data_IF_846280669752
#
_entry.id   IF_846280669752
#
_cell.length_a   1.000
_cell.length_b   1.000
_cell.length_c   1.000
_cell.angle_alpha   90.00
_cell.angle_beta   90.00
_cell.angle_gamma   90.00
#
_symmetry.space_group_name_H-M   'P 1'
#
loop_
_entity.id
_entity.type
_entity.pdbx_description
1 polymer ?
#
# COMPACT_ATOMS: atom_id res chain seq x y z
N UNK A 1 -11.25 -15.22 4.78
CA UNK A 1 -10.31 -16.12 4.10
C UNK A 1 -10.80 -17.53 4.92
N UNK A 2 -10.60 -18.58 4.03
CA UNK A 2 -10.78 -20.07 4.31
C UNK A 2 -9.14 -20.40 5.20
N UNK A 3 -9.37 -21.04 5.92
CA UNK A 3 -8.21 -21.71 6.96
C UNK A 3 -6.69 -21.85 6.57
N UNK A 4 -7.00 -22.21 5.40
CA UNK A 4 -5.76 -22.41 4.83
C UNK A 4 -4.63 -21.15 4.13
N UNK A 5 -5.58 -20.28 4.05
CA UNK A 5 -4.88 -19.11 3.43
C UNK A 5 -4.47 -18.29 4.60
N UNK A 6 -5.22 -18.00 5.38
CA UNK A 6 -4.86 -17.63 6.93
C UNK A 6 -3.54 -18.28 7.42
N UNK A 7 -3.41 -19.73 6.80
CA UNK A 7 -1.97 -20.35 7.78
C UNK A 7 -0.88 -19.97 6.73
N UNK A 8 -1.07 -19.66 5.34
CA UNK A 8 -0.10 -19.38 4.69
C UNK A 8 0.78 -17.82 4.94
N UNK A 9 -0.44 -16.83 4.70
CA UNK A 9 -0.30 -15.88 5.44
C UNK A 9 0.63 -15.22 6.51
N UNK A 10 0.51 -16.03 7.71
CA UNK A 10 0.87 -15.84 9.10
C UNK A 10 2.30 -16.46 8.53
N UNK A 11 2.76 -17.43 8.10
CA UNK A 11 4.02 -17.94 7.62
C UNK A 11 4.76 -16.86 7.09
N UNK A 12 4.41 -16.39 5.81
CA UNK A 12 4.73 -15.39 4.96
C UNK A 12 5.37 -14.34 5.97
N UNK A 13 4.49 -13.72 6.30
CA UNK A 13 4.88 -12.50 7.12
C UNK A 13 5.69 -12.59 8.16
N UNK A 14 6.34 -13.77 8.35
CA UNK A 14 7.44 -14.19 9.25
C UNK A 14 8.82 -14.30 8.27
N UNK A 15 8.44 -14.48 6.57
CA UNK A 15 9.79 -14.73 5.58
C UNK A 15 9.59 -13.34 5.26
N UNK A 16 9.00 -12.85 4.67
CA UNK A 16 9.29 -11.64 3.52
C UNK A 16 9.12 -10.20 4.38
N UNK A 17 10.39 -9.34 3.83
CA UNK A 17 10.54 -8.02 4.40
C UNK A 17 9.11 -7.13 3.60
N UNK A 18 8.37 -6.65 4.07
CA UNK A 18 7.45 -5.86 3.59
C UNK A 18 7.94 -4.36 3.91
N UNK A 19 7.89 -3.58 3.07
CA UNK A 19 8.23 -1.96 2.85
C UNK A 19 7.34 -1.43 4.35
N UNK A 20 8.36 -0.36 4.92
CA UNK A 20 7.43 0.32 5.33
C UNK A 20 6.32 1.54 4.96
N UNK A 21 6.45 1.55 3.67
CA UNK A 21 5.59 2.19 2.85
C UNK A 21 4.26 1.39 2.46
N UNK A 22 4.15 0.89 2.72
CA UNK A 22 3.02 -0.43 2.18
C UNK A 22 2.22 -0.20 3.07
N UNK A 23 0.47 0.34 2.76
CA UNK A 23 -0.50 0.36 3.63
C UNK A 23 -1.44 -0.23 3.46
N UNK A 24 -1.55 -0.99 2.23
CA UNK A 24 -2.66 -2.46 1.66
C UNK A 24 -2.41 -3.13 2.71
N UNK A 25 -3.46 -4.40 2.68
CA UNK A 25 -3.26 -5.55 3.72
C UNK A 25 -1.99 -5.57 4.85
N UNK A 26 -2.02 -4.65 5.75
CA UNK A 26 -0.99 -3.92 6.65
C UNK A 26 -2.01 -4.08 8.24
N UNK A 27 -1.72 -4.91 9.21
CA UNK A 27 -2.27 -4.69 10.23
C UNK A 27 -2.01 -3.28 10.42
N UNK A 28 -3.02 -2.36 11.41
CA UNK A 28 -2.63 -0.65 12.19
C UNK A 28 -2.61 -0.14 11.13
N UNK A 29 -2.80 0.07 9.78
CA UNK A 29 -2.90 0.68 9.04
C UNK A 29 -4.56 1.07 7.90
N UNK A 30 -4.80 2.30 8.09
CA UNK A 30 -6.04 2.53 7.39
C UNK A 30 -5.89 3.19 5.80
N UNK A 31 -6.51 2.98 5.02
CA UNK A 31 -6.91 3.93 3.81
C UNK A 31 -7.21 5.27 4.65
N UNK A 32 -7.97 5.64 5.35
CA UNK A 32 -8.02 6.79 6.22
C UNK A 32 -7.09 7.59 6.83
N UNK A 33 -5.61 7.20 6.94
CA UNK A 33 -4.61 7.45 7.29
C UNK A 33 -4.00 8.41 6.43
N UNK A 34 -3.83 7.21 5.36
CA UNK A 34 -3.53 7.30 4.06
C UNK A 34 -3.68 8.56 3.75
N UNK A 35 -4.93 9.01 3.50
CA UNK A 35 -5.35 10.39 2.84
C UNK A 35 -5.19 11.14 3.53
N UNK A 36 -5.77 11.40 4.92
CA UNK A 36 -5.26 12.35 5.50
C UNK A 36 -3.98 13.06 5.57
N UNK A 37 -2.84 11.74 5.88
CA UNK A 37 -1.59 12.57 5.27
C UNK A 37 -1.23 12.61 4.07
N UNK A 38 -1.77 12.44 2.82
CA UNK A 38 -1.70 12.95 1.82
C UNK A 38 -2.37 14.40 1.38
N UNK A 39 -4.19 14.54 2.11
CA UNK A 39 -4.68 15.84 2.33
C UNK A 39 -3.41 16.70 3.44
N UNK A 40 -3.17 16.32 4.57
CA UNK A 40 -1.83 17.50 4.95
C UNK A 40 -0.42 17.68 4.13
N UNK A 41 -0.26 16.79 3.64
CA UNK A 41 1.14 17.09 2.35
C UNK A 41 0.73 18.63 1.59
N UNK A 42 -0.55 18.03 0.95
CA UNK A 42 -1.13 18.75 -0.27
C UNK A 42 -1.25 20.33 0.53
N UNK A 43 -2.07 20.97 1.66
CA UNK A 43 -2.22 21.44 2.61
C UNK A 43 -1.28 22.34 2.96
N UNK A 44 -0.16 22.07 3.42
CA UNK A 44 1.33 22.52 4.32
C UNK A 44 2.35 23.07 2.71
N UNK A 45 2.14 22.33 1.43
CA UNK A 45 2.45 23.07 0.44
C UNK A 45 1.95 24.58 -0.03
N UNK A 46 0.45 24.58 0.27
CA UNK A 46 -1.06 25.32 0.06
C UNK A 46 -0.14 26.53 0.68
N UNK A 47 -0.04 26.43 1.69
CA UNK A 47 0.70 27.17 3.06
C UNK A 47 1.62 28.08 2.39
N UNK A 48 2.77 27.41 2.56
CA UNK A 48 4.17 27.83 1.54
C UNK A 48 4.21 28.73 0.52
N UNK A 49 2.48 28.49 -0.39
CA UNK A 49 2.74 28.82 -1.92
C UNK A 49 3.71 28.54 -3.02
N UNK A 50 3.65 26.70 -2.56
CA UNK A 50 4.72 25.95 -3.39
C UNK A 50 3.86 25.26 -3.96
N UNK A 51 4.38 24.57 -5.34
CA UNK A 51 3.66 24.04 -6.20
C UNK A 51 3.47 22.37 -5.45
N UNK A 52 2.60 21.90 -5.41
CA UNK A 52 2.52 20.25 -5.28
C UNK A 52 2.03 19.15 -6.30
N UNK A 53 3.18 18.37 -6.91
CA UNK A 53 2.65 17.48 -7.56
C UNK A 53 2.44 16.20 -7.04
N UNK A 54 1.41 15.35 -7.58
CA UNK A 54 0.93 13.96 -7.35
C UNK A 54 0.48 13.55 -7.98
N UNK A 55 1.16 12.19 -7.87
CA UNK A 55 1.09 11.53 -9.18
C UNK A 55 0.65 9.68 -8.56
N UNK A 56 -0.97 9.48 -9.73
CA UNK A 56 -1.85 8.57 -8.74
C UNK A 56 -1.69 7.16 -10.05
N UNK A 57 -1.02 6.32 -9.33
CA UNK A 57 -0.18 5.24 -9.93
C UNK A 57 -1.35 3.97 -9.52
N UNK A 58 -1.54 2.89 -10.87
CA UNK A 58 -2.96 1.61 -10.65
C UNK A 58 -1.84 0.84 -11.57
N UNK A 59 -2.23 -0.47 -11.11
CA UNK A 59 -1.87 -1.56 -12.13
C UNK A 59 -2.97 -1.87 -12.44
N UNK A 60 -2.75 -2.38 -13.91
CA UNK A 60 -3.78 -2.89 -14.42
C UNK A 60 -4.19 -4.64 -14.59
N UNK A 61 -4.91 -5.11 -13.49
CA UNK A 61 -4.93 -6.14 -13.35
C UNK A 61 -4.32 -7.00 -12.33
N UNK A 62 -3.52 -6.42 -11.37
CA UNK A 62 -2.56 -6.57 -10.40
C UNK A 62 -2.47 -8.30 -10.19
N UNK A 63 -3.27 -8.56 -9.99
CA UNK A 63 -3.07 -10.29 -9.52
C UNK A 63 -3.60 -11.24 -10.62
N UNK A 64 -3.98 -11.05 -11.57
CA UNK A 64 -4.04 -12.17 -12.81
C UNK A 64 -2.91 -11.42 -13.70
N UNK A 65 -2.21 -10.49 -13.58
CA UNK A 65 -1.13 -10.61 -14.83
C UNK A 65 0.23 -10.56 -14.45
N UNK A 66 0.59 -11.75 -13.19
CA UNK A 66 1.75 -11.86 -12.40
C UNK A 66 2.25 -13.16 -13.21
N UNK A 67 3.51 -13.45 -13.92
CA UNK A 67 4.25 -14.05 -14.52
C UNK A 67 4.37 -15.54 -13.71
N UNK A 68 4.45 -16.68 -13.98
CA UNK A 68 3.82 -17.87 -13.17
C UNK A 68 5.09 -18.27 -12.85
N UNK A 69 6.56 -18.04 -14.16
CA UNK A 69 7.83 -18.31 -13.83
C UNK A 69 8.26 -17.97 -12.70
N UNK A 70 7.66 -16.70 -12.05
CA UNK A 70 8.60 -16.11 -10.70
C UNK A 70 7.52 -15.93 -9.68
N UNK A 71 6.44 -16.55 -9.47
CA UNK A 71 5.94 -17.75 -8.39
C UNK A 71 6.77 -19.10 -8.18
#
# INVERSE_FOLDING_TARGET
>A
MKVYERLVDSRLRGMVAISQEQWGFMPERSTIDAIFIARQVMEKYREKRRPCHLVFLDLEKAYDRLPRAVL
#
